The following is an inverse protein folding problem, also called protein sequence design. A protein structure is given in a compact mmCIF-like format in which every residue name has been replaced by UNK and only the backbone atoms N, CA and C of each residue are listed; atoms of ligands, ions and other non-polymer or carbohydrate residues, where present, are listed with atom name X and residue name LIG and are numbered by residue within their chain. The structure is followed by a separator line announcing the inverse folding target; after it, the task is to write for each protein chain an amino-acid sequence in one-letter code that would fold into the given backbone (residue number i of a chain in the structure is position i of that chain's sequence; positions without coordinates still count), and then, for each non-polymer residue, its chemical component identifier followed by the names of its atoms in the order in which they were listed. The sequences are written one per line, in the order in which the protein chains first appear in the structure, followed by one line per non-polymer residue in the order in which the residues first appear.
data_IF_435671338531
#
_entry.id   IF_435671338531
#
_cell.length_a   1.000
_cell.length_b   1.000
_cell.length_c   1.000
_cell.angle_alpha   90.00
_cell.angle_beta   90.00
_cell.angle_gamma   90.00
#
_symmetry.space_group_name_H-M   'P 1'
#
loop_
_entity.id
_entity.type
_entity.pdbx_description
1 polymer ?
#
# COMPACT_ATOMS: atom_id res chain seq x y z
N UNK A 1 -27.54 4.60 18.63
CA UNK A 1 -27.42 5.96 18.44
C UNK A 1 -25.85 5.71 17.72
N UNK A 2 -25.32 6.06 16.77
CA UNK A 2 -24.17 6.00 16.28
C UNK A 2 -23.67 7.34 16.57
N UNK A 3 -22.84 7.30 16.68
CA UNK A 3 -21.62 8.80 16.82
C UNK A 3 -21.51 9.75 15.67
N UNK A 4 -21.42 10.59 15.81
CA UNK A 4 -21.50 11.55 14.52
C UNK A 4 -19.95 11.21 13.99
N UNK A 5 -19.80 10.48 12.74
CA UNK A 5 -18.56 10.66 12.37
C UNK A 5 -18.23 12.12 11.63
N UNK A 6 -17.26 12.49 12.42
CA UNK A 6 -16.40 13.58 11.44
C UNK A 6 -15.61 13.20 10.29
N UNK A 7 -16.31 14.06 8.99
CA UNK A 7 -15.39 13.70 7.80
C UNK A 7 -13.92 13.20 8.27
N UNK A 8 -13.83 12.20 8.41
CA UNK A 8 -12.59 11.35 8.36
C UNK A 8 -12.62 10.25 7.66
N UNK A 9 -11.79 10.57 6.34
CA UNK A 9 -11.28 9.34 5.93
C UNK A 9 -11.21 7.33 6.50
N UNK A 10 -11.47 6.76 5.16
CA UNK A 10 -11.15 5.12 6.61
C UNK A 10 -10.33 4.59 6.13
N UNK A 11 -9.35 3.49 6.70
CA UNK A 11 -8.44 2.48 6.27
C UNK A 11 -9.07 1.60 6.92
N UNK A 12 -8.85 0.16 6.16
CA UNK A 12 -8.83 -0.66 6.77
C UNK A 12 -6.83 -1.58 5.85
N UNK A 13 -6.59 -2.44 6.81
CA UNK A 13 -6.20 -3.67 6.70
C UNK A 13 -6.17 -4.99 7.18
N UNK A 14 -5.19 -6.10 5.97
CA UNK A 14 -6.23 -7.60 5.65
C UNK A 14 -4.75 -7.92 5.76
N UNK A 15 -4.65 -8.68 6.70
CA UNK A 15 -3.27 -10.09 6.30
C UNK A 15 -3.41 -11.13 6.31
N UNK A 16 -3.85 -12.12 5.52
CA UNK A 16 -4.12 -13.64 5.59
C UNK A 16 -2.50 -14.44 6.16
N UNK A 17 -3.11 -15.25 7.04
CA UNK A 17 -1.59 -16.01 7.58
C UNK A 17 -1.19 -17.22 7.19
N UNK A 18 -1.82 -17.32 6.33
CA UNK A 18 -1.98 -18.83 5.55
C UNK A 18 -1.78 -18.58 4.07
N UNK A 19 -0.93 -19.73 3.56
CA UNK A 19 -1.07 -19.58 2.07
C UNK A 19 -2.63 -19.67 1.38
N UNK A 20 -2.97 -18.95 0.07
CA UNK A 20 -4.06 -18.97 -0.68
C UNK A 20 -5.17 -20.23 -0.82
N UNK A 21 -3.99 -21.57 -0.88
CA UNK A 21 -4.64 -23.04 -0.93
C UNK A 21 -5.68 -23.19 0.13
N UNK A 22 -5.00 -22.98 1.50
CA UNK A 22 -6.19 -23.09 2.82
C UNK A 22 -7.20 -22.48 2.52
N UNK A 23 -7.38 -21.10 2.18
CA UNK A 23 -8.93 -20.31 1.88
C UNK A 23 -9.85 -21.09 1.32
N UNK A 24 -9.18 -21.83 0.16
CA UNK A 24 -9.83 -22.36 -0.98
C UNK A 24 -10.25 -23.72 -0.70
N UNK A 25 -9.51 -24.76 0.02
CA UNK A 25 -9.89 -25.75 0.83
C UNK A 25 -11.09 -25.35 1.58
N UNK A 26 -10.61 -24.60 2.60
CA UNK A 26 -12.10 -24.27 3.55
C UNK A 26 -12.92 -23.17 3.62
N UNK A 27 -12.93 -22.52 2.48
CA UNK A 27 -13.98 -21.92 2.19
C UNK A 27 -14.38 -21.74 1.09
N UNK A 28 -13.92 -22.48 -0.19
CA UNK A 28 -14.17 -22.76 -1.44
C UNK A 28 -13.79 -21.74 -2.25
N UNK A 29 -12.77 -20.78 -2.25
CA UNK A 29 -12.69 -19.86 -2.60
C UNK A 29 -11.17 -19.30 -2.56
N UNK A 30 -10.50 -18.72 -3.54
CA UNK A 30 -9.16 -18.07 -3.78
C UNK A 30 -9.57 -16.41 -3.31
N UNK A 31 -10.65 -16.21 -2.86
CA UNK A 31 -10.65 -15.16 -2.94
C UNK A 31 -11.12 -14.13 -1.66
N UNK A 32 -10.70 -15.30 -0.99
CA UNK A 32 -11.46 -14.90 1.00
C UNK A 32 -11.09 -13.80 0.88
N UNK A 33 -9.51 -13.02 0.92
CA UNK A 33 -8.69 -11.78 1.41
C UNK A 33 -9.62 -10.98 0.71
N UNK A 34 -10.33 -10.85 -0.15
CA UNK A 34 -11.01 -9.78 -1.47
C UNK A 34 -11.90 -9.42 -0.64
N UNK A 35 -12.73 -10.78 -0.58
CA UNK A 35 -14.30 -10.81 -0.23
C UNK A 35 -14.15 -9.87 1.32
N UNK A 36 -13.14 -10.49 2.17
CA UNK A 36 -13.43 -9.45 3.67
C UNK A 36 -12.87 -8.14 3.56
N UNK A 37 -11.96 -7.87 2.48
CA UNK A 37 -11.57 -6.27 2.13
C UNK A 37 -12.44 -5.53 1.98
N UNK A 38 -13.67 -6.22 0.89
CA UNK A 38 -15.28 -5.58 0.34
C UNK A 38 -15.88 -5.01 1.40
N UNK A 39 -15.90 -6.49 2.87
CA UNK A 39 -17.15 -6.21 4.03
C UNK A 39 -16.27 -5.17 4.68
N UNK A 40 -14.87 -4.83 5.09
CA UNK A 40 -14.25 -3.98 6.05
C UNK A 40 -14.19 -2.62 5.34
N UNK A 41 -14.19 -2.38 3.74
CA UNK A 41 -14.24 -1.38 3.44
C UNK A 41 -15.84 -0.81 3.58
N UNK A 42 -16.73 -1.23 3.09
CA UNK A 42 -18.11 -1.59 3.04
C UNK A 42 -18.91 -0.57 4.67
N UNK A 43 -17.94 -1.54 5.94
CA UNK A 43 -18.15 -1.58 6.65
C UNK A 43 -17.61 -0.08 7.28
N UNK A 44 -17.07 0.89 6.48
CA UNK A 44 -16.23 1.85 6.98
C UNK A 44 -16.62 3.08 5.68
N UNK A 45 -18.35 2.81 5.10
CA UNK A 45 -18.45 3.10 3.79
C UNK A 45 -18.77 5.01 3.91
N UNK A 46 -19.56 4.81 5.68
CA UNK A 46 -19.57 6.63 5.99
C UNK A 46 -18.34 7.02 6.52
N UNK A 47 -17.06 6.46 6.14
CA UNK A 47 -15.96 7.38 6.44
C UNK A 47 -14.86 8.08 5.15
N UNK A 48 -16.19 7.76 3.85
CA UNK A 48 -15.27 8.13 2.81
C UNK A 48 -16.20 7.63 1.38
N UNK A 49 -16.46 8.49 0.70
CA UNK A 49 -17.84 8.42 -0.26
C UNK A 49 -17.43 8.94 -1.24
N UNK A 50 -16.09 9.89 -1.96
CA UNK A 50 -15.37 10.58 -2.76
C UNK A 50 -14.28 9.59 -3.41
N UNK A 51 -13.37 8.64 -2.93
CA UNK A 51 -12.83 7.56 -3.03
C UNK A 51 -12.54 6.93 -2.73
N UNK A 52 -12.31 5.80 -3.21
CA UNK A 52 -11.02 4.44 -2.38
C UNK A 52 -10.46 4.20 -3.13
N UNK A 53 -9.19 3.29 -2.56
CA UNK A 53 -8.43 2.34 -3.24
C UNK A 53 -7.72 1.12 -2.28
N UNK A 54 -7.32 0.57 -3.18
CA UNK A 54 -7.26 -0.70 -2.75
C UNK A 54 -5.49 -1.20 -3.24
N UNK A 55 -4.50 -1.48 -2.28
CA UNK A 55 -3.10 -2.26 -2.48
C UNK A 55 -3.00 -3.33 -1.74
N UNK A 56 -2.56 -4.34 -2.69
CA UNK A 56 -2.53 -6.00 -2.43
C UNK A 56 -0.52 -6.18 -2.74
N UNK A 57 -0.10 -6.89 -1.68
CA UNK A 57 1.37 -7.14 -1.67
C UNK A 57 1.25 -8.84 -1.63
N UNK A 58 2.01 -9.56 -2.60
CA UNK A 58 1.93 -10.87 -2.89
C UNK A 58 3.66 -10.72 -1.61
N UNK A 59 3.73 -11.56 -0.81
CA UNK A 59 4.87 -11.92 0.43
C UNK A 59 6.22 -12.73 0.01
N UNK A 60 5.53 -14.02 -1.01
CA UNK A 60 6.73 -14.88 -1.31
C UNK A 60 6.16 -15.00 -3.03
N UNK A 61 6.82 -14.59 -4.01
CA UNK A 61 6.96 -14.80 -5.27
C UNK A 61 8.67 -14.39 -6.00
N UNK A 62 8.60 -15.24 -6.89
CA UNK A 62 10.14 -15.20 -7.99
C UNK A 62 10.27 -13.79 -8.14
N UNK A 63 12.02 -13.77 -8.48
CA UNK A 63 11.64 -12.35 -8.68
C UNK A 63 11.70 -12.23 -10.91
N UNK A 64 11.15 -11.69 -11.37
CA UNK A 64 10.33 -11.14 -12.53
C UNK A 64 9.08 -11.56 -12.38
N UNK A 65 8.35 -11.53 -11.35
CA UNK A 65 7.01 -11.74 -10.60
C UNK A 65 6.53 -10.25 -10.42
N UNK A 66 5.36 -9.55 -11.19
CA UNK A 66 4.92 -8.44 -9.91
C UNK A 66 4.25 -8.83 -8.26
N UNK A 67 4.54 -8.61 -7.39
CA UNK A 67 4.24 -8.52 -6.36
C UNK A 67 3.37 -7.59 -5.62
N UNK A 68 3.51 -6.28 -6.06
CA UNK A 68 2.67 -5.33 -5.78
C UNK A 68 1.56 -4.68 -6.91
N UNK A 69 0.19 -4.75 -6.19
CA UNK A 69 -0.83 -4.52 -7.10
C UNK A 69 -1.98 -3.44 -6.35
N UNK A 70 -1.91 -1.66 -7.19
CA UNK A 70 -2.32 -0.81 -6.70
C UNK A 70 -4.16 -0.69 -7.75
N UNK A 71 -5.12 -0.82 -7.31
CA UNK A 71 -6.24 0.59 -7.85
C UNK A 71 -6.91 1.08 -6.80
N UNK A 72 -7.24 2.06 -7.50
CA UNK A 72 -7.55 3.26 -6.83
C UNK A 72 -9.81 4.02 -7.76
N UNK A 73 -10.21 4.35 -7.16
CA UNK A 73 -11.30 5.01 -8.05
C UNK A 73 -12.25 6.23 -6.83
N UNK A 74 -12.47 6.91 -8.18
CA UNK A 74 -12.99 8.25 -7.49
C UNK A 74 -14.67 8.23 -8.16
N UNK A 75 -15.30 7.13 -9.24
CA UNK A 75 -16.30 6.53 -9.65
C UNK A 75 -17.02 6.93 -8.21
N UNK A 76 -19.25 7.16 -8.79
CA UNK A 76 -19.84 7.47 -7.83
C UNK A 76 -20.01 6.78 -6.89
N UNK A 77 -19.71 4.84 -6.94
CA UNK A 77 -19.80 3.69 -6.08
C UNK A 77 -17.97 3.78 -6.02
N UNK A 78 -17.46 4.09 -5.72
CA UNK A 78 -16.03 4.09 -5.74
C UNK A 78 -15.28 2.79 -5.17
N UNK A 79 -15.98 2.04 -3.95
CA UNK A 79 -16.23 0.89 -3.23
C UNK A 79 -16.59 -0.29 -4.66
N UNK A 80 -17.53 0.06 -4.64
CA UNK A 80 -18.15 -1.26 -5.65
C UNK A 80 -17.66 -1.33 -7.19
N UNK A 81 -17.01 0.05 -7.62
CA UNK A 81 -16.63 0.27 -8.53
C UNK A 81 -14.94 -0.82 -8.73
N UNK A 82 -14.72 -0.14 -7.90
CA UNK A 82 -12.92 -0.76 -8.19
C UNK A 82 -13.19 -2.33 -7.44
N UNK A 83 -13.83 -2.82 -6.57
CA UNK A 83 -13.97 -4.06 -6.13
C UNK A 83 -14.42 -5.05 -7.76
N UNK A 84 -15.51 -4.22 -8.53
CA UNK A 84 -16.07 -4.54 -10.10
C UNK A 84 -14.75 -4.80 -10.75
N UNK A 85 -13.84 -3.95 -10.88
CA UNK A 85 -12.83 -4.01 -11.41
C UNK A 85 -11.21 -4.92 -11.29
N UNK A 86 -11.76 -5.30 -10.31
CA UNK A 86 -10.69 -6.24 -9.70
C UNK A 86 -11.47 -7.76 -9.96
N UNK A 87 -12.53 -7.68 -9.23
CA UNK A 87 -13.35 -9.03 -9.50
C UNK A 87 -13.36 -9.25 -11.33
N UNK A 88 -13.60 -8.51 -12.09
CA UNK A 88 -13.97 -8.91 -13.41
C UNK A 88 -12.38 -9.23 -14.43
N UNK A 89 -11.08 -9.14 -13.39
CA UNK A 89 -9.99 -9.71 -13.75
C UNK A 89 -9.94 -10.93 -13.77
N UNK A 90 -10.79 -11.86 -13.42
CA UNK A 90 -10.86 -13.25 -12.91
C UNK A 90 -12.21 -13.65 -13.54
N UNK A 91 -13.10 -13.15 -14.62
CA UNK A 91 -14.14 -13.68 -14.81
C UNK A 91 -13.69 -14.39 -16.20
N UNK A 92 -12.88 -14.74 -16.94
CA UNK A 92 -12.56 -15.13 -17.93
C UNK A 92 -11.57 -16.58 -17.63
N UNK A 93 -11.78 -16.72 -16.47
CA UNK A 93 -10.81 -18.07 -15.86
C UNK A 93 -11.70 -18.96 -15.45
N UNK A 94 -11.30 -20.33 -15.99
CA UNK A 94 -12.27 -21.51 -15.69
C UNK A 94 -11.85 -22.00 -14.59
N UNK A 95 -13.28 -22.62 -13.62
CA UNK A 95 -12.81 -23.07 -12.51
C UNK A 95 -11.98 -23.98 -12.06
N UNK A 96 -11.24 -24.80 -12.62
CA UNK A 96 -9.97 -25.20 -12.63
C UNK A 96 -8.76 -24.47 -12.74
N UNK A 97 -8.32 -23.26 -13.46
CA UNK A 97 -7.74 -22.24 -13.21
C UNK A 97 -7.60 -21.37 -11.56
N UNK A 98 -9.20 -21.58 -11.62
CA UNK A 98 -9.22 -20.77 -9.87
C UNK A 98 -9.01 -21.53 -8.69
N UNK A 99 -8.53 -22.79 -8.74
CA UNK A 99 -8.07 -23.69 -7.93
C UNK A 99 -6.70 -23.66 -7.69
N UNK A 100 -6.12 -23.35 -9.08
CA UNK A 100 -4.44 -23.11 -9.14
C UNK A 100 -3.71 -21.87 -8.38
N UNK A 101 -3.70 -21.82 -7.06
CA UNK A 101 -3.99 -20.64 -6.20
C UNK A 101 -2.29 -20.56 -6.48
N UNK A 102 -1.29 -21.16 -7.00
CA UNK A 102 -0.23 -20.91 -7.13
C UNK A 102 0.16 -20.04 -8.98
N UNK A 103 -0.74 -20.55 -9.60
CA UNK A 103 -0.75 -20.02 -10.95
C UNK A 103 -1.79 -18.47 -10.91
N UNK A 104 -2.37 -18.38 -9.89
CA UNK A 104 -3.00 -17.26 -9.34
C UNK A 104 -2.40 -16.28 -9.08
N UNK A 105 -1.68 -16.94 -8.20
CA UNK A 105 -0.27 -15.77 -7.32
C UNK A 105 0.47 -15.21 -7.64
N UNK A 106 0.83 -15.86 -8.88
CA UNK A 106 1.50 -15.74 -9.77
C UNK A 106 1.92 -14.74 -10.96
N UNK A 107 0.52 -14.97 -11.40
CA UNK A 107 0.45 -14.09 -12.95
C UNK A 107 -1.06 -13.24 -12.80
N UNK A 108 -1.69 -13.31 -11.55
CA UNK A 108 -2.67 -13.14 -11.21
C UNK A 108 -2.47 -11.43 -10.62
N UNK A 109 -3.21 -10.43 -10.29
CA UNK A 109 -2.91 -9.10 -9.65
C UNK A 109 -4.07 -9.14 -8.61
N UNK A 110 -3.91 -8.61 -7.64
CA UNK A 110 -4.76 -9.10 -6.34
C UNK A 110 -5.24 -10.33 -5.44
N UNK A 111 -4.17 -11.41 -6.12
CA UNK A 111 -4.28 -12.39 -5.18
C UNK A 111 -2.65 -12.53 -4.54
N UNK A 112 -2.62 -11.68 -3.51
CA UNK A 112 -1.62 -11.46 -2.61
C UNK A 112 -2.04 -11.77 -0.87
N UNK A 113 -1.40 -11.52 0.19
CA UNK A 113 -1.38 -11.76 1.40
C UNK A 113 -1.62 -11.25 2.37
N UNK A 114 -1.52 -9.46 1.71
CA UNK A 114 -1.35 -8.51 2.45
C UNK A 114 -2.41 -7.22 1.76
N UNK A 115 -3.04 -6.79 2.05
CA UNK A 115 -4.13 -5.75 1.81
C UNK A 115 -4.45 -4.70 2.35
N UNK A 116 -4.08 -3.38 2.06
CA UNK A 116 -4.40 -1.73 2.71
C UNK A 116 -5.01 -1.19 1.36
N UNK A 117 -6.61 -1.30 1.97
CA UNK A 117 -7.25 -0.30 1.52
C UNK A 117 -7.41 1.28 2.17
N UNK A 118 -8.40 2.12 1.49
CA UNK A 118 -8.58 3.43 1.81
C UNK A 118 -9.89 3.76 1.31
N UNK A 119 -10.43 4.72 2.05
CA UNK A 119 -11.33 5.52 1.58
C UNK A 119 -11.02 6.66 1.94
N UNK A 120 -11.36 7.82 0.85
CA UNK A 120 -11.65 9.37 0.96
C UNK A 120 -12.64 9.93 0.91
N UNK A 121 -12.40 10.72 2.05
CA UNK A 121 -13.54 11.97 2.01
C UNK A 121 -13.00 13.35 1.63
N UNK A 122 -13.69 13.69 0.52
CA UNK A 122 -12.67 14.74 -0.02
C UNK A 122 -13.56 15.33 0.65
N UNK A 123 -12.44 16.94 1.17
CA UNK A 123 -13.00 18.34 1.24
C UNK A 123 -13.15 18.71 0.23
N UNK A 124 -13.47 20.47 -0.11
CA UNK A 124 -13.84 20.74 -0.91
C UNK A 124 -12.27 21.18 -2.07
N UNK A 125 -13.07 20.56 -3.30
CA UNK A 125 -11.41 20.56 -4.24
C UNK A 125 -12.42 19.72 -5.47
N UNK A 126 -11.29 19.32 -6.84
CA UNK A 126 -11.61 18.60 -7.56
C UNK A 126 -11.33 16.97 -6.85
N UNK A 127 -12.49 16.08 -7.20
CA UNK A 127 -12.01 14.55 -6.95
C UNK A 127 -11.67 14.09 -7.68
N UNK A 128 -10.32 14.49 -7.36
CA UNK A 128 -8.90 13.67 -8.79
C UNK A 128 -8.42 12.22 -8.07
N UNK A 129 -8.13 11.26 -9.05
CA UNK A 129 -7.64 9.97 -8.46
C UNK A 129 -6.35 9.89 -7.83
N UNK A 130 -5.27 11.13 -8.36
CA UNK A 130 -3.98 11.06 -7.60
C UNK A 130 -4.29 11.92 -6.00
N UNK A 131 -5.18 12.06 -5.61
CA UNK A 131 -5.62 12.13 -4.43
C UNK A 131 -6.01 11.09 -3.79
N UNK A 132 -6.39 10.07 -4.38
CA UNK A 132 -7.00 8.61 -3.43
C UNK A 132 -5.66 7.91 -3.11
N UNK A 133 -5.64 7.37 -1.66
CA UNK A 133 -4.99 6.42 -1.26
C UNK A 133 -5.17 4.97 -1.98
N UNK A 134 -4.21 4.03 -1.86
CA UNK A 134 -2.87 4.04 -1.05
C UNK A 134 -1.76 4.95 -1.92
N UNK A 135 -1.16 5.53 -1.72
CA UNK A 135 0.06 6.26 -2.37
C UNK A 135 0.86 4.59 -2.75
N UNK A 136 2.18 4.66 -4.25
CA UNK A 136 2.82 3.77 -4.16
C UNK A 136 4.27 4.42 -4.15
N UNK A 137 5.26 4.34 -4.02
CA UNK A 137 6.54 4.60 -4.50
C UNK A 137 7.34 3.37 -4.79
N UNK A 138 8.02 3.22 -6.38
CA UNK A 138 8.34 1.76 -6.78
C UNK A 138 10.15 1.98 -6.52
N UNK A 139 10.51 0.72 -6.44
CA UNK A 139 12.03 0.96 -6.60
C UNK A 139 11.93 -0.70 -7.19
N UNK A 140 13.40 -1.42 -7.75
CA UNK A 140 13.56 -2.45 -7.95
C UNK A 140 14.30 -3.44 -6.51
N UNK A 141 14.73 -2.43 -5.66
CA UNK A 141 15.06 -3.36 -4.31
C UNK A 141 13.41 -3.05 -3.88
N UNK A 142 13.01 -4.84 -3.29
CA UNK A 142 11.86 -4.87 -2.53
C UNK A 142 11.57 -4.13 -1.32
N UNK A 143 12.97 -4.18 -0.39
CA UNK A 143 13.32 -2.86 0.87
C UNK A 143 13.14 -1.69 0.47
N UNK A 144 12.80 -0.72 -0.48
CA UNK A 144 13.00 0.32 -1.22
C UNK A 144 11.63 0.88 -1.55
N UNK A 145 10.80 -0.53 -1.41
CA UNK A 145 9.30 0.34 -2.07
C UNK A 145 8.26 0.66 -1.04
N UNK A 146 7.69 1.53 -1.11
CA UNK A 146 6.61 1.91 -0.26
C UNK A 146 5.37 2.05 -0.94
N UNK A 147 4.21 1.35 0.21
CA UNK A 147 2.96 1.52 0.27
C UNK A 147 2.52 2.57 1.39
N UNK A 148 1.90 3.51 0.74
CA UNK A 148 1.65 4.57 2.26
C UNK A 148 -0.63 4.76 1.78
N UNK A 149 -0.75 4.54 3.32
CA UNK A 149 -2.62 5.15 3.52
C UNK A 149 -2.17 5.93 4.55
N UNK A 150 -3.22 6.92 5.03
CA UNK A 150 -2.83 7.71 6.32
C UNK A 150 -4.01 8.87 5.99
N UNK A 151 -4.58 9.02 7.39
CA UNK A 151 -5.83 10.50 7.29
C UNK A 151 -4.77 11.66 7.83
N UNK A 152 -4.28 11.99 6.97
CA UNK A 152 -2.92 13.30 7.26
C UNK A 152 -4.14 14.40 7.43
N UNK A 153 -3.57 14.98 8.48
CA UNK A 153 -3.95 17.02 8.29
C UNK A 153 -2.47 17.30 8.78
N UNK A 154 -1.68 18.02 8.42
CA UNK A 154 -0.37 18.45 8.37
C UNK A 154 -0.68 19.79 8.67
N UNK A 155 -0.23 20.48 9.11
CA UNK A 155 -0.48 22.12 9.44
C UNK A 155 0.24 22.86 8.70
N UNK A 156 2.11 22.07 8.60
CA UNK A 156 2.96 22.47 8.25
C UNK A 156 3.55 21.87 7.14
N UNK A 157 2.67 21.84 5.50
CA UNK A 157 3.07 20.94 4.79
C UNK A 157 4.20 22.51 4.08
N UNK A 158 3.65 23.61 3.80
CA UNK A 158 4.53 23.87 3.50
C UNK A 158 6.09 24.68 3.53
N UNK A 159 6.12 24.13 5.33
CA UNK A 159 8.01 24.24 5.26
C UNK A 159 8.39 22.44 5.05
N UNK A 160 7.45 21.52 5.55
CA UNK A 160 7.98 19.85 5.13
C UNK A 160 8.32 19.97 3.32
N UNK A 161 7.59 20.45 2.79
CA UNK A 161 7.52 20.57 1.56
C UNK A 161 9.60 21.28 0.81
N UNK A 162 9.72 22.37 1.17
CA UNK A 162 10.76 23.44 1.21
C UNK A 162 12.23 22.42 1.97
N UNK A 163 12.12 21.64 2.86
CA UNK A 163 13.02 20.37 3.20
C UNK A 163 13.06 19.71 2.39
N UNK A 164 12.38 19.24 1.96
CA UNK A 164 12.56 18.07 0.62
C UNK A 164 13.36 18.77 -0.20
N UNK A 165 12.75 19.91 -0.80
CA UNK A 165 14.13 20.72 -1.70
C UNK A 165 15.11 20.73 -1.90
N UNK A 166 15.22 21.39 -0.47
CA UNK A 166 16.25 21.90 0.32
C UNK A 166 17.30 20.25 0.43
N UNK A 167 17.08 19.35 0.33
CA UNK A 167 18.11 18.13 0.60
C UNK A 167 18.07 17.45 -1.40
N UNK A 168 17.55 18.38 -1.70
CA UNK A 168 17.42 18.19 -3.49
C UNK A 168 16.57 17.33 -4.19
N UNK A 169 15.89 17.19 -3.72
CA UNK A 169 14.16 16.35 -3.77
C UNK A 169 13.78 17.11 -4.93
N UNK A 170 12.79 16.48 -6.34
CA UNK A 170 11.58 17.38 -6.88
C UNK A 170 10.05 17.09 -6.59
N UNK A 171 9.45 17.21 -5.59
CA UNK A 171 8.28 16.20 -5.49
C UNK A 171 7.21 16.70 -6.70
N UNK A 172 6.88 16.28 -7.17
CA UNK A 172 5.73 16.44 -8.32
C UNK A 172 4.57 17.16 -7.68
N UNK A 173 3.89 17.50 -6.70
CA UNK A 173 2.79 18.07 -5.68
C UNK A 173 3.08 18.52 -4.58
N UNK A 174 3.06 19.84 -4.12
CA UNK A 174 3.17 20.35 -3.04
C UNK A 174 1.53 19.89 -2.01
N UNK A 175 1.59 18.48 -1.39
CA UNK A 175 0.24 17.83 -0.56
C UNK A 175 0.81 17.20 0.74
N UNK A 176 0.21 17.22 1.40
CA UNK A 176 0.75 16.30 2.72
C UNK A 176 1.21 14.76 2.58
N UNK A 177 0.27 14.40 1.29
CA UNK A 177 0.40 12.68 1.40
C UNK A 177 2.24 12.49 0.73
N UNK A 178 2.32 13.68 -0.31
CA UNK A 178 3.05 13.25 -1.22
C UNK A 178 4.50 13.74 -0.18
N UNK A 179 4.92 14.93 0.38
CA UNK A 179 5.42 14.90 1.54
C UNK A 179 5.68 14.09 2.62
N UNK A 180 4.47 13.27 2.80
CA UNK A 180 4.67 12.10 4.01
C UNK A 180 5.20 11.08 3.51
N UNK A 181 4.93 10.86 2.35
CA UNK A 181 5.55 9.45 1.28
C UNK A 181 7.06 9.57 1.07
N UNK A 182 7.60 10.67 0.47
CA UNK A 182 8.69 11.09 0.27
C UNK A 182 9.80 11.24 1.69
N UNK A 183 9.00 11.55 2.49
CA UNK A 183 9.86 11.72 3.79
C UNK A 183 10.36 10.48 3.99
N UNK A 184 9.12 9.63 4.14
CA UNK A 184 9.11 7.91 4.39
C UNK A 184 10.50 7.66 3.63
N UNK A 185 10.02 7.93 2.68
CA UNK A 185 10.72 7.29 1.65
C UNK A 185 12.07 7.67 1.48
N UNK A 186 12.83 8.83 1.87
CA UNK A 186 14.37 9.52 2.15
C UNK A 186 14.83 8.47 2.72
N UNK A 187 14.14 8.35 4.16
CA UNK A 187 14.93 7.53 5.26
C UNK A 187 15.01 6.14 5.23
N UNK A 188 13.99 5.61 4.34
CA UNK A 188 13.95 4.16 3.95
C UNK A 188 15.07 4.00 3.28
N UNK A 189 15.41 4.93 2.27
CA UNK A 189 16.46 5.33 1.19
C UNK A 189 17.93 4.86 2.47
N UNK A 190 18.03 5.88 2.82
CA UNK A 190 18.90 5.92 4.12
C UNK A 190 19.67 4.43 4.58
N UNK A 191 18.68 4.37 5.39
CA UNK A 191 18.48 3.32 6.03
C UNK A 191 19.02 2.05 4.98
N UNK A 192 18.85 1.84 3.99
CA UNK A 192 18.70 1.02 2.99
C UNK A 192 20.55 0.76 2.80
N UNK A 193 20.97 2.18 2.93
CA UNK A 193 22.28 2.49 2.48
C UNK A 193 23.17 2.13 3.26
N UNK A 194 22.88 2.34 4.80
CA UNK A 194 23.63 2.47 6.02
C UNK A 194 23.69 0.74 6.21
N UNK A 195 22.96 0.27 5.56
CA UNK A 195 22.76 -1.56 5.83
C UNK A 195 23.59 -1.78 5.32
N UNK A 196 23.44 -1.73 3.46
CA UNK A 196 24.23 -1.96 2.38
C UNK A 196 25.75 -2.11 2.85
N UNK A 197 26.00 -0.55 2.88
CA UNK A 197 27.36 -0.32 2.83
C UNK A 197 28.26 -0.97 4.27
N UNK A 198 27.28 -1.41 5.25
CA UNK A 198 28.00 -1.93 6.72
C UNK A 198 28.06 -3.62 6.39
N UNK A 199 26.87 -4.35 5.81
CA UNK A 199 27.30 -5.45 5.23
C UNK A 199 28.12 -5.93 4.02
N UNK A 200 28.06 -5.29 2.97
CA UNK A 200 28.76 -4.85 2.14
C UNK A 200 30.84 -4.82 2.30
N UNK A 201 30.86 -4.13 3.63
CA UNK A 201 32.10 -4.22 4.40
C UNK A 201 32.40 -5.41 4.73
N UNK A 202 31.67 -6.34 5.35
CA UNK A 202 31.61 -7.49 5.91
C UNK A 202 31.89 -8.24 4.49
N UNK A 203 31.76 -8.08 3.62
CA UNK A 203 32.42 -8.92 2.54
C UNK A 203 30.77 -9.77 2.16
N UNK A 204 29.71 -9.35 2.70
CA UNK A 204 28.48 -10.38 2.07
C UNK A 204 28.25 -9.83 0.28
N UNK A 205 28.26 -11.03 -0.30
CA UNK A 205 27.52 -10.95 -1.73
C UNK A 205 26.10 -10.15 -1.82
N UNK A 206 25.89 -9.56 -2.55
CA UNK A 206 25.13 -8.76 -2.90
C UNK A 206 23.30 -9.23 -2.57
N UNK A 207 22.93 -10.44 -2.97
CA UNK A 207 21.79 -11.77 -2.79
C UNK A 207 21.82 -11.43 -1.19
N UNK A 208 22.89 -12.62 -0.60
CA UNK A 208 22.52 -12.39 0.90
C UNK A 208 22.26 -10.66 1.87
N UNK A 209 23.17 -9.52 1.32
CA UNK A 209 22.59 -8.33 1.47
C UNK A 209 21.32 -7.89 1.50
N UNK A 210 20.59 -8.22 0.14
CA UNK A 210 19.31 -8.35 0.41
C UNK A 210 18.25 -8.73 1.41
N UNK A 211 18.50 -9.52 1.57
CA UNK A 211 18.02 -10.59 2.49
C UNK A 211 18.31 -10.15 3.95
N UNK A 212 19.59 -9.92 4.21
CA UNK A 212 20.12 -9.11 5.36
C UNK A 212 19.02 -8.37 5.81
N UNK A 213 18.77 -7.07 4.86
CA UNK A 213 18.42 -5.62 4.96
C UNK A 213 17.32 -6.07 5.35
N UNK A 214 16.17 -7.28 4.08
CA UNK A 214 14.72 -7.07 4.71
C UNK A 214 14.07 -7.61 6.19
N UNK A 215 15.48 -8.43 6.63
CA UNK A 215 15.37 -9.00 7.80
C UNK A 215 15.66 -8.16 9.11
N UNK A 216 16.73 -7.11 8.85
CA UNK A 216 16.82 -6.19 9.89
C UNK A 216 16.19 -4.77 9.96
N UNK A 217 15.86 -4.34 8.70
CA UNK A 217 15.62 -3.07 8.40
C UNK A 217 14.76 -2.54 9.62
N UNK A 218 15.02 -1.18 10.37
CA UNK A 218 14.19 -1.01 11.21
C UNK A 218 13.01 -0.25 11.41
N UNK A 219 12.15 -0.05 10.54
CA UNK A 219 10.72 0.83 10.05
C UNK A 219 10.22 1.46 11.37
N UNK A 220 10.47 1.07 12.84
CA UNK A 220 10.07 2.07 13.86
C UNK A 220 11.26 3.38 13.94
N UNK A 221 12.72 3.08 13.84
CA UNK A 221 13.32 4.00 13.61
C UNK A 221 12.72 5.24 12.54
N UNK A 222 12.95 4.68 11.37
CA UNK A 222 12.47 5.46 10.02
C UNK A 222 11.23 5.80 10.00
N UNK A 223 10.07 5.88 10.78
CA UNK A 223 9.20 6.16 10.93
C UNK A 223 9.02 7.58 11.77
N UNK A 224 9.96 7.43 13.02
CA UNK A 224 10.13 8.05 13.66
C UNK A 224 11.08 9.51 13.64
N UNK A 225 12.22 9.28 12.52
CA UNK A 225 12.97 10.07 12.05
C UNK A 225 11.78 11.05 10.96
N UNK A 226 11.11 10.20 9.96
CA UNK A 226 10.35 10.76 8.93
C UNK A 226 8.93 11.37 9.35
N UNK A 227 8.83 11.22 10.42
CA UNK A 227 7.31 12.20 11.51
C UNK A 227 8.28 12.87 12.73
N UNK A 228 9.25 13.37 12.64
CA UNK A 228 9.72 13.91 13.50
C UNK A 228 9.33 15.48 13.53
N UNK A 229 9.21 16.08 12.72
CA UNK A 229 8.72 17.71 12.20
C UNK A 229 7.16 17.61 11.65
N UNK A 230 6.97 16.84 11.57
CA UNK A 230 5.15 16.83 11.35
C UNK A 230 4.23 17.26 13.04
N UNK A 231 3.72 18.25 12.39
CA UNK A 231 2.64 19.03 12.97
C UNK A 231 1.71 19.37 12.85
N UNK A 232 0.46 18.90 13.49
CA UNK A 232 -1.04 18.01 12.87
C UNK A 232 -1.43 17.79 14.41
#
# INVERSE_FOLDING_TARGET
MSDFLQHECGIAMLRLKKPLQHYVDKYGTPFYGLNKMYLLMEKQHNRGQDGAGLANIKLDVNPGKRYISRMRSVDARPIQDLFGKIMGRFQDLSAEQLQDTVSLQHDHAFTGELFLGHLRYGTFGKNEIENCHPFLRQNNWRTRNLVVAGNFNLTNVDELFDVLVQIGQHPKQKSDTVTVLEKIGHFVDEANQELFDELKGQGLDNQTISERIADTLDMGSILRRASSDFDG
#
